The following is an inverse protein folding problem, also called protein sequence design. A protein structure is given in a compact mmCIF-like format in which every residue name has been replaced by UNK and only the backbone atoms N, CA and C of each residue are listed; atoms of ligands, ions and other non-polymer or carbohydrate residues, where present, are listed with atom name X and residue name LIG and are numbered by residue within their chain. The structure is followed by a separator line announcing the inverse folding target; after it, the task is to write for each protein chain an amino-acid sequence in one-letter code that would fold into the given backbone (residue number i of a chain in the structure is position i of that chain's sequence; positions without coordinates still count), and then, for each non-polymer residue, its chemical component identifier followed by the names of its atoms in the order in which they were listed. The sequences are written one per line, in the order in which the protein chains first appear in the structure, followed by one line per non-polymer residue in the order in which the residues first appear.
data_IF_402973234637
#
_entry.id   IF_402973234637
#
_cell.length_a   1.000
_cell.length_b   1.000
_cell.length_c   1.000
_cell.angle_alpha   90.00
_cell.angle_beta   90.00
_cell.angle_gamma   90.00
#
_symmetry.space_group_name_H-M   'P 1'
#
loop_
_entity.id
_entity.type
_entity.pdbx_description
1 polymer ?
#
# COMPACT_ATOMS: atom_id res chain seq x y z
N UNK A 1 -4.03 14.85 35.17
CA UNK A 1 -4.47 14.05 33.53
C UNK A 1 -3.16 13.84 32.93
N UNK A 2 -3.07 12.29 32.97
CA UNK A 2 -1.54 11.83 32.76
C UNK A 2 -1.37 11.86 30.93
N UNK A 3 -0.41 12.62 30.87
CA UNK A 3 -0.08 12.82 29.51
C UNK A 3 0.43 11.44 29.05
N UNK A 4 -0.52 11.20 27.91
CA UNK A 4 0.03 10.16 26.95
C UNK A 4 1.33 10.00 26.36
N UNK A 5 1.96 8.92 26.93
CA UNK A 5 3.57 8.34 26.06
C UNK A 5 3.53 8.24 25.18
N UNK A 6 4.70 8.28 24.49
CA UNK A 6 4.85 7.88 23.08
C UNK A 6 4.88 6.20 23.19
N UNK A 7 5.24 5.52 24.17
CA UNK A 7 4.98 4.11 24.16
C UNK A 7 3.84 3.67 24.14
N UNK A 8 3.09 4.52 25.23
CA UNK A 8 1.14 3.87 25.62
C UNK A 8 0.76 4.09 24.30
N UNK A 9 0.82 5.87 23.36
CA UNK A 9 0.12 6.26 22.16
C UNK A 9 0.15 4.60 21.46
N UNK A 10 1.68 4.24 21.12
CA UNK A 10 2.14 3.33 20.05
C UNK A 10 1.54 2.22 20.61
N UNK A 11 1.16 1.80 21.81
CA UNK A 11 0.98 0.67 21.91
C UNK A 11 -0.50 0.29 21.95
N UNK A 12 -1.50 1.62 22.02
CA UNK A 12 -2.85 1.82 21.42
C UNK A 12 -3.17 1.83 20.26
N UNK A 13 -2.89 2.31 19.52
CA UNK A 13 -2.31 2.23 18.26
C UNK A 13 -2.61 0.64 17.85
N UNK A 14 -1.63 0.13 17.92
CA UNK A 14 -1.17 -1.32 17.60
C UNK A 14 -2.66 -1.98 17.69
N UNK A 15 -2.51 -1.97 19.73
CA UNK A 15 -4.00 -3.01 19.88
C UNK A 15 -5.21 -2.62 19.27
N UNK A 16 -5.70 -1.23 19.29
CA UNK A 16 -6.67 -1.35 18.29
C UNK A 16 -6.78 -1.46 16.97
N UNK A 17 -6.01 -1.49 16.15
CA UNK A 17 -5.69 -2.81 14.99
C UNK A 17 -5.11 -3.88 15.45
N UNK A 18 -5.26 -4.49 16.17
CA UNK A 18 -5.88 -6.08 16.77
C UNK A 18 -4.35 -6.33 16.37
N UNK A 19 -3.18 -5.87 16.52
CA UNK A 19 -1.71 -6.42 15.85
C UNK A 19 -1.04 -7.17 16.73
N UNK A 20 -0.54 -8.26 16.67
CA UNK A 20 0.36 -8.50 17.64
C UNK A 20 2.24 -8.02 18.07
N UNK A 21 3.17 -8.14 18.74
CA UNK A 21 4.14 -7.32 18.67
C UNK A 21 4.61 -7.74 17.45
N UNK A 22 4.81 -9.50 18.00
CA UNK A 22 5.19 -10.62 16.33
C UNK A 22 5.21 -9.90 15.02
N UNK A 23 4.20 -9.30 15.04
CA UNK A 23 3.43 -8.74 13.66
C UNK A 23 4.28 -7.25 13.38
N UNK A 24 4.37 -6.65 14.45
CA UNK A 24 4.92 -5.43 14.12
C UNK A 24 6.74 -5.92 13.76
N UNK A 25 7.44 -6.67 15.27
CA UNK A 25 8.58 -6.75 14.37
C UNK A 25 8.88 -7.42 13.22
N UNK A 26 7.93 -8.56 12.29
CA UNK A 26 7.76 -9.03 11.18
C UNK A 26 8.30 -8.18 9.58
N UNK A 27 6.98 -7.05 9.76
CA UNK A 27 6.83 -5.76 9.54
C UNK A 27 7.86 -4.53 9.44
N UNK A 28 8.44 -4.50 11.09
CA UNK A 28 9.41 -3.69 10.69
C UNK A 28 11.48 -3.78 10.66
N UNK A 29 10.89 -5.24 11.15
CA UNK A 29 12.05 -5.99 11.13
C UNK A 29 12.82 -5.35 12.71
N UNK A 30 12.32 -5.27 13.84
CA UNK A 30 12.75 -4.70 14.91
C UNK A 30 12.93 -5.72 15.99
N UNK A 31 13.53 -5.99 16.77
CA UNK A 31 13.34 -7.14 17.50
C UNK A 31 12.13 -6.95 18.72
N UNK A 32 11.17 -7.91 18.55
CA UNK A 32 9.62 -7.81 19.86
C UNK A 32 10.34 -7.05 20.93
N UNK A 33 11.35 -7.37 21.76
CA UNK A 33 11.94 -7.32 22.74
C UNK A 33 12.40 -5.44 22.77
N UNK A 34 13.14 -5.07 21.55
CA UNK A 34 13.03 -3.70 21.51
C UNK A 34 11.86 -2.87 21.29
N UNK A 35 10.51 -3.08 20.56
CA UNK A 35 9.14 -2.89 20.79
C UNK A 35 8.90 -3.06 21.90
N UNK A 36 9.16 -3.73 22.42
CA UNK A 36 8.19 -4.09 24.30
C UNK A 36 8.73 -2.65 25.12
N UNK A 37 10.08 -2.74 24.66
CA UNK A 37 11.24 -1.64 25.68
C UNK A 37 10.34 0.15 24.71
N UNK A 38 10.07 -0.02 24.21
CA UNK A 38 9.83 1.19 22.83
C UNK A 38 7.82 1.70 24.16
N UNK A 39 7.00 0.56 23.89
CA UNK A 39 5.69 0.97 24.72
C UNK A 39 5.51 1.14 26.26
N UNK A 40 6.62 0.65 26.88
CA UNK A 40 7.03 1.04 28.16
C UNK A 40 8.15 1.69 28.48
N UNK A 41 8.21 2.89 27.19
CA UNK A 41 8.74 4.03 27.48
C UNK A 41 9.98 3.83 27.82
N UNK A 42 10.71 2.77 27.96
CA UNK A 42 12.23 2.16 28.34
C UNK A 42 13.05 2.57 26.83
N UNK A 43 13.57 3.83 26.82
CA UNK A 43 14.65 3.76 25.57
C UNK A 43 15.48 3.63 25.92
N UNK A 44 16.48 4.25 26.91
CA UNK A 44 17.56 3.42 27.37
C UNK A 44 18.04 2.08 27.34
N UNK A 45 16.52 1.02 27.10
CA UNK A 45 17.45 -0.29 26.82
C UNK A 45 17.65 -0.48 25.30
N UNK A 46 17.65 0.23 24.72
CA UNK A 46 17.72 0.23 23.16
C UNK A 46 19.07 0.28 22.61
N UNK A 47 19.48 -0.30 21.60
CA UNK A 47 21.18 -0.61 21.39
C UNK A 47 21.37 1.17 21.00
N UNK A 48 20.80 1.96 21.05
CA UNK A 48 20.86 3.66 21.25
C UNK A 48 20.29 4.54 20.92
N UNK A 49 20.67 5.71 21.21
CA UNK A 49 19.93 6.65 20.63
C UNK A 49 19.44 7.25 19.51
N UNK A 50 20.54 6.97 18.31
CA UNK A 50 20.37 7.07 17.11
C UNK A 50 19.29 6.20 16.30
N UNK A 51 19.23 4.94 17.07
CA UNK A 51 17.80 3.77 16.49
C UNK A 51 16.75 4.58 17.00
N UNK A 52 16.72 4.86 18.00
CA UNK A 52 15.51 5.19 18.81
C UNK A 52 14.40 6.09 18.00
N UNK A 53 14.87 7.15 17.14
CA UNK A 53 14.06 7.64 16.67
C UNK A 53 13.43 6.91 14.89
N UNK A 54 14.91 6.27 14.61
CA UNK A 54 13.98 5.17 13.35
C UNK A 54 13.21 4.29 13.64
N UNK A 55 13.50 3.03 14.84
CA UNK A 55 12.20 2.58 15.46
C UNK A 55 11.11 3.30 15.49
N UNK A 56 10.76 4.36 16.19
CA UNK A 56 9.50 5.04 16.40
C UNK A 56 9.10 5.19 15.10
N UNK A 57 9.80 5.82 13.63
CA UNK A 57 9.44 5.89 12.91
C UNK A 57 9.03 4.94 11.97
N UNK A 58 9.51 3.37 11.95
CA UNK A 58 9.11 2.22 11.73
C UNK A 58 7.78 1.99 11.88
N UNK A 59 7.99 2.08 13.48
CA UNK A 59 6.68 1.29 14.43
C UNK A 59 5.13 2.22 13.74
N UNK A 60 5.79 3.51 13.75
CA UNK A 60 4.33 4.71 13.40
C UNK A 60 4.00 4.16 12.18
N UNK A 61 4.78 3.85 11.18
CA UNK A 61 4.39 3.56 9.56
C UNK A 61 3.81 2.20 9.62
N UNK A 62 4.38 1.10 10.22
CA UNK A 62 3.34 -0.67 10.69
C UNK A 62 1.98 -0.29 11.25
N UNK A 63 1.99 0.68 12.21
CA UNK A 63 0.49 0.86 12.86
C UNK A 63 -0.32 1.73 12.28
N UNK A 64 0.26 2.39 10.69
CA UNK A 64 -0.52 3.60 9.98
C UNK A 64 -0.71 5.01 11.05
N UNK A 65 -0.18 4.98 11.80
CA UNK A 65 0.08 6.04 12.28
C UNK A 65 1.42 7.16 11.59
N UNK A 66 0.94 8.73 12.15
CA UNK A 66 2.32 9.92 11.12
C UNK A 66 3.38 9.48 12.24
N UNK A 67 4.60 9.15 11.24
CA UNK A 67 6.16 9.42 12.10
C UNK A 67 6.34 10.64 12.76
N UNK A 68 5.44 11.88 12.14
CA UNK A 68 6.09 13.03 12.78
C UNK A 68 5.55 13.23 13.70
N UNK A 69 3.97 12.83 14.03
CA UNK A 69 3.61 12.98 15.04
C UNK A 69 4.00 12.07 16.65
N UNK A 70 4.04 10.87 15.66
CA UNK A 70 4.93 10.17 17.00
C UNK A 70 6.26 10.70 17.35
N UNK A 71 7.08 11.36 16.45
CA UNK A 71 8.49 11.60 16.82
C UNK A 71 8.41 12.90 17.38
N UNK A 72 7.07 14.02 17.08
CA UNK A 72 7.01 15.11 17.81
C UNK A 72 6.56 14.66 19.60
N UNK A 73 5.80 13.76 19.96
CA UNK A 73 5.44 13.70 20.86
C UNK A 73 6.81 12.86 21.80
N UNK A 74 7.69 12.59 21.15
CA UNK A 74 8.80 12.15 21.67
C UNK A 74 10.30 12.97 22.15
N UNK A 75 10.18 13.84 21.09
CA UNK A 75 10.71 15.17 21.63
C UNK A 75 10.20 16.13 22.54
N UNK A 76 8.75 16.54 22.81
CA UNK A 76 8.01 16.87 23.93
C UNK A 76 8.10 16.39 25.39
N UNK A 77 8.28 14.93 25.22
CA UNK A 77 8.98 14.18 26.50
C UNK A 77 10.13 14.51 27.22
N UNK A 78 10.97 15.39 26.23
CA UNK A 78 12.31 16.07 26.82
C UNK A 78 13.51 15.20 26.71
N UNK A 79 13.32 14.17 25.78
CA UNK A 79 14.20 13.13 25.60
C UNK A 79 15.20 13.66 23.85
N UNK A 80 14.63 14.80 23.95
CA UNK A 80 15.83 15.30 22.52
C UNK A 80 16.69 16.03 22.72
N UNK A 81 17.61 15.62 24.11
CA UNK A 81 18.13 16.95 24.47
C UNK A 81 19.67 16.48 23.64
N UNK A 82 19.79 15.51 22.81
CA UNK A 82 21.05 15.34 22.03
C UNK A 82 20.64 15.20 20.25
N UNK A 83 20.17 16.40 19.60
CA UNK A 83 20.81 16.75 18.47
C UNK A 83 21.86 18.25 18.42
N UNK A 84 22.89 16.99 18.55
CA UNK A 84 24.00 18.12 17.85
C UNK A 84 23.28 19.00 15.97
N UNK A 85 23.09 19.68 16.22
CA UNK A 85 23.22 19.96 15.14
C UNK A 85 24.37 19.74 13.93
N UNK A 86 24.24 18.88 12.76
CA UNK A 86 25.01 18.44 12.28
C UNK A 86 24.60 19.79 11.13
N UNK A 87 25.25 20.35 10.42
CA UNK A 87 25.45 21.56 9.47
C UNK A 87 25.12 21.30 8.54
N UNK A 88 23.70 21.25 8.16
CA UNK A 88 22.99 21.75 7.14
C UNK A 88 23.82 21.71 5.65
N UNK A 89 24.16 20.90 4.89
CA UNK A 89 24.85 21.51 3.44
C UNK A 89 24.27 19.97 2.95
N UNK A 90 23.09 19.55 2.25
CA UNK A 90 22.91 19.13 1.51
C UNK A 90 21.13 19.40 1.39
N UNK A 91 20.38 19.88 0.43
CA UNK A 91 19.13 19.49 0.02
C UNK A 91 18.54 18.19 0.20
N UNK A 92 18.32 17.56 0.88
CA UNK A 92 17.39 16.36 1.36
C UNK A 92 16.14 17.10 0.59
N UNK A 93 16.13 16.27 -0.91
CA UNK A 93 14.81 16.29 -1.45
C UNK A 93 13.57 15.75 -0.75
N UNK A 94 13.07 16.55 -0.39
CA UNK A 94 11.49 16.52 0.47
C UNK A 94 10.51 15.90 -0.44
N UNK A 95 10.17 14.32 -0.49
CA UNK A 95 10.02 13.83 -1.70
C UNK A 95 10.13 12.42 -1.27
N UNK A 96 9.47 11.74 0.46
CA UNK A 96 9.15 10.38 0.13
C UNK A 96 7.64 10.44 0.91
N UNK A 97 6.92 11.22 1.06
CA UNK A 97 5.59 10.97 1.26
C UNK A 97 4.68 10.26 -0.19
N UNK A 98 5.18 9.57 -0.40
CA UNK A 98 5.01 8.80 -1.73
C UNK A 98 4.79 7.36 -2.24
N UNK A 99 5.32 6.54 -1.52
CA UNK A 99 5.62 5.27 -2.00
C UNK A 99 5.17 4.30 -1.77
N UNK A 100 4.05 4.18 -0.93
CA UNK A 100 3.06 3.64 -0.61
C UNK A 100 1.66 3.35 -1.30
N UNK A 101 1.11 5.00 -1.83
CA UNK A 101 0.61 5.32 -2.94
C UNK A 101 0.60 4.86 -4.07
N UNK A 102 1.88 5.15 -5.00
CA UNK A 102 2.38 5.12 -6.15
C UNK A 102 2.40 3.06 -6.53
N UNK A 103 2.42 2.56 -5.13
CA UNK A 103 2.09 0.81 -5.21
C UNK A 103 1.41 0.74 -5.70
N UNK A 104 -0.13 1.10 -5.51
CA UNK A 104 -1.21 0.99 -5.40
C UNK A 104 -1.63 1.67 -7.06
N UNK A 105 -1.38 2.68 -7.21
CA UNK A 105 -1.56 3.29 -8.34
C UNK A 105 -1.22 2.52 -9.67
N UNK A 106 0.40 1.87 -9.33
CA UNK A 106 0.49 1.57 -10.81
C UNK A 106 -0.22 0.18 -10.69
N UNK A 107 -0.19 -0.56 -9.87
CA UNK A 107 -0.83 -1.92 -9.59
C UNK A 107 -2.62 -1.64 -10.18
N UNK A 108 -3.30 -0.61 -10.16
CA UNK A 108 -4.75 0.08 -10.79
C UNK A 108 -4.25 0.54 -12.16
N UNK A 109 -3.47 0.91 -12.96
CA UNK A 109 -2.68 1.01 -14.09
C UNK A 109 -2.69 0.11 -14.62
N UNK A 110 -2.44 -1.22 -14.33
CA UNK A 110 -1.40 -1.74 -14.94
C UNK A 110 -3.13 -3.16 -15.07
N UNK A 111 -4.11 -3.12 -14.26
CA UNK A 111 -5.26 -3.75 -14.24
C UNK A 111 -5.90 -3.16 -15.37
N UNK A 112 -6.32 -1.81 -15.38
CA UNK A 112 -7.14 -0.96 -16.46
C UNK A 112 -6.26 -0.98 -17.66
N UNK A 113 -5.44 -1.75 -17.69
CA UNK A 113 -4.58 -1.39 -19.16
C UNK A 113 -4.67 -2.79 -19.45
N UNK A 114 -4.63 -4.09 -18.75
CA UNK A 114 -4.96 -5.59 -19.15
C UNK A 114 -6.68 -5.27 -19.19
N UNK A 115 -7.38 -4.54 -18.99
CA UNK A 115 -8.94 -4.68 -19.37
C UNK A 115 -9.48 -4.23 -20.63
N UNK A 116 -8.66 -3.07 -20.80
CA UNK A 116 -8.43 -2.34 -21.93
C UNK A 116 -8.30 -2.96 -23.57
N UNK A 117 -6.87 -3.51 -22.82
CA UNK A 117 -6.53 -4.50 -23.97
C UNK A 117 -7.07 -5.72 -24.53
N UNK A 118 -7.86 -6.50 -23.35
CA UNK A 118 -8.98 -7.55 -23.54
C UNK A 118 -10.25 -6.93 -24.14
N UNK A 119 -10.51 -6.15 -23.83
CA UNK A 119 -11.64 -4.76 -24.89
C UNK A 119 -11.47 -5.16 -26.14
N UNK A 120 -10.14 -4.42 -26.51
CA UNK A 120 -9.90 -3.85 -27.56
C UNK A 120 -9.86 -5.45 -28.30
N UNK A 121 -8.84 -6.57 -28.29
CA UNK A 121 -8.87 -7.92 -28.41
C UNK A 121 -10.19 -8.39 -28.78
N UNK A 122 -11.14 -8.31 -28.24
CA UNK A 122 -12.24 -8.80 -28.36
C UNK A 122 -13.47 -8.17 -29.36
N UNK A 123 -12.79 -6.70 -29.77
CA UNK A 123 -13.47 -6.13 -30.80
C UNK A 123 -12.88 -6.43 -32.19
N UNK A 124 -11.29 -6.53 -31.95
CA UNK A 124 -10.91 -6.92 -33.37
C UNK A 124 -11.14 -8.69 -33.64
N UNK A 125 -11.24 -9.27 -32.31
CA UNK A 125 -11.50 -10.86 -33.04
C UNK A 125 -12.92 -11.19 -33.08
N UNK A 126 -13.73 -10.15 -33.35
CA UNK A 126 -14.97 -10.22 -33.60
C UNK A 126 -15.40 -10.61 -34.56
N UNK A 127 -15.85 -11.63 -34.84
CA UNK A 127 -15.93 -12.41 -36.87
C UNK A 127 -17.23 -11.49 -36.78
N UNK A 128 -16.50 -10.70 -38.17
CA UNK A 128 -17.27 -9.59 -38.93
C UNK A 128 -18.25 -10.63 -39.25
N UNK A 129 -19.46 -10.95 -39.70
CA UNK A 129 -20.70 -12.03 -39.99
C UNK A 129 -20.62 -11.54 -41.23
N UNK A 130 -20.26 -12.70 -41.88
CA UNK A 130 -20.55 -13.37 -43.14
C UNK A 130 -21.65 -12.84 -43.27
N UNK A 131 -21.96 -11.86 -43.79
CA UNK A 131 -23.91 -11.99 -44.41
C UNK A 131 -23.67 -12.25 -45.64
N UNK A 132 -24.01 -13.29 -45.60
CA UNK A 132 -24.37 -14.47 -46.93
C UNK A 132 -25.64 -13.55 -48.07
N UNK A 133 -25.95 -13.31 -48.77
CA UNK A 133 -26.92 -12.66 -49.53
C UNK A 133 -28.00 -13.85 -50.07
N UNK A 134 -29.22 -13.54 -49.27
CA UNK A 134 -29.83 -14.18 -49.19
C UNK A 134 -30.61 -14.80 -50.93
N UNK A 135 -30.13 -14.72 -51.98
CA UNK A 135 -30.29 -15.28 -53.50
C UNK A 135 -29.91 -16.59 -53.56
N UNK A 136 -30.02 -17.42 -52.38
CA UNK A 136 -30.20 -19.08 -53.21
C UNK A 136 -30.97 -20.12 -52.50
N UNK A 137 -32.35 -19.63 -52.50
CA UNK A 137 -33.30 -20.06 -51.68
C UNK A 137 -34.69 -19.69 -52.39
N UNK A 138 -34.39 -19.73 -53.78
CA UNK A 138 -36.02 -19.55 -54.94
C UNK A 138 -35.48 -20.21 -56.32
N UNK A 139 -34.66 -21.25 -55.97
CA UNK A 139 -34.65 -22.04 -57.40
C UNK A 139 -34.81 -23.49 -56.73
N UNK A 140 -35.94 -24.33 -56.65
CA UNK A 140 -35.91 -25.78 -56.74
C UNK A 140 -37.19 -25.63 -56.32
N UNK A 141 -38.56 -25.45 -57.25
CA UNK A 141 -39.83 -25.87 -57.37
C UNK A 141 -39.91 -25.43 -58.50
N UNK A 142 -39.80 -26.48 -59.45
CA UNK A 142 -40.72 -26.61 -60.53
C UNK A 142 -40.55 -27.72 -61.51
N UNK A 143 -42.42 -28.02 -61.35
CA UNK A 143 -42.96 -28.97 -62.62
C UNK A 143 -42.31 -30.25 -62.65
N UNK A 144 -43.03 -31.15 -62.19
CA UNK A 144 -43.61 -32.03 -62.56
C UNK A 144 -45.47 -32.50 -62.83
N UNK A 145 -46.25 -31.91 -63.94
CA UNK A 145 -47.17 -31.95 -64.15
C UNK A 145 -46.98 -33.44 -64.92
N UNK A 146 -47.85 -34.83 -65.30
CA UNK A 146 -48.23 -35.37 -66.10
C UNK A 146 -49.27 -36.62 -65.91
N UNK A 147 -50.26 -36.31 -66.32
CA UNK A 147 -50.69 -36.81 -67.44
C UNK A 147 -50.70 -38.47 -67.48
N UNK A 148 -51.82 -39.27 -67.48
CA UNK A 148 -52.08 -40.47 -67.81
C UNK A 148 -53.14 -41.07 -67.16
#
# INVERSE_FOLDING_TARGET
LSQETVGSFLRSEREHRRMSLAEVSRLTRIPTGSLASIESDRFDELPGEVFVRGFLKAYAQAVGVLPAEVLARYTANGRAAFVTPMPLSSPVHSGETGRQGRRFGVAIAFVLLLILFTLALSIVLKPRGRDLPPELSSRGGGETSVVG
#
